data_IF_314830207012
#
_entry.id   IF_314830207012
#
_cell.length_a   1.000
_cell.length_b   1.000
_cell.length_c   1.000
_cell.angle_alpha   90.00
_cell.angle_beta   90.00
_cell.angle_gamma   90.00
#
_symmetry.space_group_name_H-M   'P 1'
#
loop_
_entity.id
_entity.type
_entity.pdbx_description
1 polymer ?
#
# COMPACT_ATOMS: atom_id res chain seq x y z
N UNK A 1 -12.77 -3.61 8.36
CA UNK A 1 -12.37 -2.18 6.95
C UNK A 1 -11.71 -3.07 6.03
N UNK A 2 -11.70 -2.07 4.66
CA UNK A 2 -11.29 -3.02 3.56
C UNK A 2 -10.75 -1.56 3.03
N UNK A 3 -9.28 -2.36 2.85
CA UNK A 3 -8.45 -1.14 2.31
C UNK A 3 -8.14 -1.51 0.82
N UNK A 4 -8.20 -1.14 -0.36
CA UNK A 4 -7.02 -1.30 -1.34
C UNK A 4 -6.31 -0.37 -1.67
N UNK A 5 -4.99 -1.13 -2.19
CA UNK A 5 -3.84 0.02 -2.57
C UNK A 5 -4.21 -0.41 -3.98
N UNK A 6 -4.00 0.75 -4.39
CA UNK A 6 -4.13 1.03 -5.88
C UNK A 6 -3.18 2.08 -6.48
N UNK A 7 -2.86 1.93 -8.28
CA UNK A 7 -2.02 3.27 -9.05
C UNK A 7 -2.10 2.60 -9.97
N UNK A 8 -2.22 3.79 -10.73
CA UNK A 8 -1.88 3.73 -12.28
C UNK A 8 -0.95 3.19 -12.79
N UNK A 9 0.46 3.12 -12.06
CA UNK A 9 2.04 2.59 -12.32
C UNK A 9 1.94 1.47 -11.54
N UNK A 10 3.24 1.13 -12.43
CA UNK A 10 3.63 -0.28 -11.52
C UNK A 10 5.20 0.33 -10.76
N UNK A 11 5.34 -0.29 -9.84
CA UNK A 11 7.06 -0.05 -9.01
C UNK A 11 6.90 0.62 -8.06
N UNK A 12 5.30 1.87 -7.68
CA UNK A 12 5.29 2.29 -6.72
C UNK A 12 5.30 2.14 -5.28
N UNK A 13 5.74 0.95 -5.19
CA UNK A 13 5.33 0.21 -3.77
C UNK A 13 3.79 -0.26 -3.69
N UNK A 14 3.49 -0.47 -4.03
CA UNK A 14 1.80 -1.15 -4.07
C UNK A 14 2.10 -2.44 -3.22
N UNK A 15 2.80 -3.22 -3.34
CA UNK A 15 2.90 -4.44 -2.82
C UNK A 15 3.45 -4.59 -1.52
N UNK A 16 4.10 -3.69 -1.46
CA UNK A 16 5.08 -3.24 -0.35
C UNK A 16 4.54 -2.76 0.83
N UNK A 17 3.63 -1.54 0.21
CA UNK A 17 2.14 -1.08 1.41
C UNK A 17 1.44 -2.16 1.74
N UNK A 18 0.99 -3.19 0.50
CA UNK A 18 -0.13 -3.62 1.19
C UNK A 18 0.75 -5.21 2.15
N UNK A 19 2.06 -5.52 2.12
CA UNK A 19 2.33 -6.17 3.26
C UNK A 19 2.05 -6.02 4.55
N UNK A 20 2.74 -4.11 4.69
CA UNK A 20 2.89 -3.86 5.74
C UNK A 20 2.50 -3.27 6.10
N UNK A 21 1.18 -3.03 5.62
CA UNK A 21 -0.28 -2.23 6.63
C UNK A 21 -0.72 -3.68 6.75
N UNK A 22 -1.14 -4.95 5.89
CA UNK A 22 -1.66 -5.76 6.64
C UNK A 22 -1.20 -6.88 7.92
N UNK A 23 0.51 -7.04 7.79
CA UNK A 23 1.28 -6.39 9.44
C UNK A 23 1.20 -5.75 10.64
N UNK A 24 0.44 -4.51 10.38
CA UNK A 24 0.41 -3.88 11.25
C UNK A 24 -1.11 -4.02 11.80
N UNK A 25 -2.40 -4.27 11.11
CA UNK A 25 -3.46 -4.46 11.20
C UNK A 25 -3.27 -5.86 11.86
N UNK A 26 -2.98 -7.03 11.85
CA UNK A 26 -3.10 -7.89 12.63
C UNK A 26 -2.62 -7.99 13.40
N UNK A 27 -1.49 -7.10 13.94
CA UNK A 27 -1.59 -6.20 15.42
C UNK A 27 -3.07 -6.47 16.21
N UNK A 28 -3.68 -5.84 15.19
CA UNK A 28 -5.16 -5.26 15.67
C UNK A 28 -6.65 -6.28 15.83
N UNK A 29 -6.32 -7.29 14.50
CA UNK A 29 -7.09 -8.19 14.69
C UNK A 29 -6.69 -8.95 13.64
N UNK A 30 -7.12 -10.38 13.17
CA UNK A 30 -7.32 -10.77 11.93
C UNK A 30 -7.29 -10.43 10.36
N UNK A 31 -6.30 -10.18 10.56
CA UNK A 31 -5.83 -9.59 8.86
C UNK A 31 -6.11 -10.88 7.43
N UNK A 32 -6.82 -10.75 6.40
CA UNK A 32 -6.62 -11.05 4.97
C UNK A 32 -5.84 -10.05 3.91
N UNK A 33 -4.50 -10.68 3.92
CA UNK A 33 -4.16 -9.91 2.45
C UNK A 33 -4.83 -10.53 0.87
N UNK A 34 -5.48 -9.88 0.40
CA UNK A 34 -5.88 -10.59 -1.11
C UNK A 34 -4.83 -10.07 -2.03
N UNK A 35 -4.26 -10.94 -2.42
CA UNK A 35 -3.47 -10.65 -4.04
C UNK A 35 -4.51 -10.37 -5.55
N UNK A 36 -4.80 -9.25 -5.22
CA UNK A 36 -5.51 -9.41 -7.18
C UNK A 36 -4.48 -8.81 -8.29
N UNK A 37 -3.15 -8.82 -8.53
CA UNK A 37 -2.24 -8.41 -8.83
C UNK A 37 -1.91 -9.92 -10.10
N UNK A 38 -1.78 -9.63 -11.34
CA UNK A 38 -1.46 -10.51 -12.24
C UNK A 38 -0.34 -10.86 -11.89
N UNK A 39 0.73 -10.50 -11.02
CA UNK A 39 2.12 -10.95 -11.33
C UNK A 39 1.92 -11.53 -9.95
N UNK A 40 0.87 -12.16 -9.18
CA UNK A 40 1.24 -12.27 -7.70
C UNK A 40 2.62 -12.01 -7.09
N UNK A 41 2.46 -10.74 -7.08
CA UNK A 41 3.85 -10.45 -5.68
C UNK A 41 3.50 -10.85 -4.27
N UNK A 42 2.67 -11.04 -3.99
CA UNK A 42 2.28 -10.73 -2.69
C UNK A 42 2.39 -12.14 -2.07
N UNK A 43 1.61 -13.26 -3.14
CA UNK A 43 1.52 -14.68 -2.72
C UNK A 43 2.96 -15.40 -3.40
N UNK A 44 3.64 -14.38 -4.18
CA UNK A 44 5.14 -15.04 -4.01
C UNK A 44 5.34 -14.71 -3.02
N UNK A 45 5.88 -13.32 -2.14
CA UNK A 45 6.39 -13.06 -0.71
C UNK A 45 5.57 -13.79 0.35
N UNK A 46 4.90 -14.55 0.10
CA UNK A 46 4.09 -14.94 1.14
C UNK A 46 4.71 -17.25 1.34
N UNK A 47 5.23 -17.43 0.07
CA UNK A 47 5.56 -18.72 0.10
C UNK A 47 6.35 -19.61 1.43
N UNK A 48 7.16 -18.62 1.69
CA UNK A 48 7.73 -19.05 2.90
C UNK A 48 6.76 -18.78 4.00
N UNK A 49 5.78 -18.93 4.29
CA UNK A 49 5.24 -18.54 5.32
C UNK A 49 5.26 -18.25 6.60
N UNK A 50 5.92 -17.33 6.83
CA UNK A 50 6.48 -16.33 7.53
C UNK A 50 5.85 -14.78 8.06
N UNK A 51 4.95 -14.92 6.99
CA UNK A 51 3.77 -13.36 7.49
C UNK A 51 3.04 -13.54 8.34
N UNK A 52 2.68 -12.85 9.46
CA UNK A 52 1.81 -13.21 10.54
C UNK A 52 0.64 -13.35 9.92
N UNK A 53 0.13 -13.28 8.88
CA UNK A 53 -1.42 -12.82 8.41
C UNK A 53 -1.47 -13.51 6.87
N UNK A 54 -2.79 -14.03 6.80
CA UNK A 54 -3.15 -14.63 5.75
C UNK A 54 -3.08 -14.24 4.34
N UNK A 55 -2.61 -14.62 3.33
CA UNK A 55 -2.51 -14.35 2.06
C UNK A 55 -3.01 -14.94 0.97
N UNK A 56 -4.10 -14.60 0.41
CA UNK A 56 -5.21 -15.40 -0.78
C UNK A 56 -5.18 -14.64 -2.22
N UNK A 57 -5.22 -15.52 -3.14
CA UNK A 57 -5.18 -15.20 -4.45
C UNK A 57 -6.87 -13.97 -4.60
N UNK A 58 -6.97 -13.32 -5.42
CA UNK A 58 -8.52 -13.14 -5.66
C UNK A 58 -9.70 -13.98 -5.30
N UNK A 59 -9.32 -15.17 -6.14
CA UNK A 59 -10.24 -16.07 -6.49
C UNK A 59 -10.71 -17.09 -5.23
N UNK A 60 -9.31 -17.13 -4.78
CA UNK A 60 -9.59 -17.84 -3.51
C UNK A 60 -9.79 -17.02 -2.00
N UNK A 61 -10.27 -16.06 -2.11
CA UNK A 61 -10.51 -15.18 -1.09
C UNK A 61 -12.16 -15.23 -0.83
N UNK A 62 -12.80 -15.20 -1.94
CA UNK A 62 -14.34 -15.37 -1.76
C UNK A 62 -14.94 -16.08 -0.24
N UNK A 63 -14.72 -17.28 -0.14
CA UNK A 63 -15.14 -17.74 0.97
C UNK A 63 -14.53 -16.98 2.38
N UNK A 64 -13.26 -16.36 2.45
CA UNK A 64 -12.42 -15.75 3.27
C UNK A 64 -12.96 -14.60 3.98
N UNK A 65 -13.43 -13.42 2.82
CA UNK A 65 -13.95 -11.77 3.12
C UNK A 65 -14.79 -11.81 4.60
N UNK A 66 -15.80 -12.50 4.82
CA UNK A 66 -16.41 -13.20 5.76
C UNK A 66 -15.78 -12.87 7.37
N UNK A 67 -15.08 -13.78 7.31
CA UNK A 67 -13.84 -14.34 8.45
C UNK A 67 -12.86 -13.15 9.16
N UNK A 68 -12.58 -11.77 8.21
CA UNK A 68 -11.20 -11.39 8.57
C UNK A 68 -12.03 -9.91 8.60
N UNK A 69 -12.09 -9.13 10.22
CA UNK A 69 -11.90 -8.10 10.23
C UNK A 69 -11.41 -7.05 9.45
N UNK A 70 -10.59 -7.55 9.09
CA UNK A 70 -9.45 -6.96 7.88
C UNK A 70 -9.10 -7.63 7.11
N UNK A 71 -9.49 -6.74 5.64
CA UNK A 71 -8.44 -6.90 4.62
C UNK A 71 -7.92 -5.57 3.95
N UNK A 72 -6.82 -6.65 3.27
CA UNK A 72 -6.00 -5.09 2.51
C UNK A 72 -6.16 -5.99 0.88
N UNK A 73 -6.32 -5.08 -0.46
CA UNK A 73 -6.40 -5.57 -1.46
C UNK A 73 -5.26 -5.01 -2.14
N UNK A 74 -4.34 -5.96 -2.61
CA UNK A 74 -3.21 -5.26 -3.49
C UNK A 74 -3.45 -5.60 -5.27
N UNK A 75 -3.30 -4.38 -5.18
CA UNK A 75 -4.45 -4.49 -7.04
C UNK A 75 -2.87 -4.42 -7.96
N UNK A 76 -3.45 -4.47 -9.32
CA UNK A 76 -2.50 -4.29 -10.18
C UNK A 76 -2.49 -3.18 -10.52
N UNK A 77 -1.20 -2.59 -11.32
CA UNK A 77 -0.90 -1.82 -11.90
C UNK A 77 -1.93 -1.66 -13.14
N UNK A 78 -2.31 -0.19 -13.35
CA UNK A 78 -3.21 0.45 -14.25
C UNK A 78 -4.52 -0.44 -14.25
N UNK A 79 -5.41 -0.17 -13.23
CA UNK A 79 -6.67 -1.01 -13.40
C UNK A 79 -7.34 -0.38 -14.14
N UNK A 80 -8.55 -0.83 -14.67
CA UNK A 80 -9.48 -0.57 -15.77
C UNK A 80 -10.45 0.63 -15.10
N UNK A 81 -11.14 1.34 -15.43
CA UNK A 81 -12.25 2.40 -15.22
C UNK A 81 -13.06 1.13 -14.02
N UNK A 82 -13.70 0.76 -15.08
CA UNK A 82 -14.43 -0.27 -13.64
C UNK A 82 -14.31 -1.19 -12.89
N UNK A 83 -12.83 -1.79 -12.80
CA UNK A 83 -12.18 -2.53 -11.97
C UNK A 83 -11.94 -1.08 -10.80
N UNK A 84 -11.83 0.05 -10.99
CA UNK A 84 -11.39 1.26 -10.44
C UNK A 84 -12.96 1.66 -9.42
N UNK A 85 -13.44 1.45 -10.08
CA UNK A 85 -14.97 1.26 -9.43
C UNK A 85 -15.46 0.49 -8.67
N UNK A 86 -15.45 -0.69 -9.00
CA UNK A 86 -15.70 -1.68 -8.17
C UNK A 86 -14.76 -1.64 -6.65
N UNK A 87 -13.44 -1.16 -6.90
CA UNK A 87 -12.52 -1.01 -5.93
C UNK A 87 -13.31 0.28 -4.62
N UNK A 88 -13.89 1.18 -5.27
CA UNK A 88 -14.34 2.18 -5.06
C UNK A 88 -15.53 1.89 -4.05
N UNK A 89 -16.45 1.33 -4.58
CA UNK A 89 -17.59 0.74 -3.74
C UNK A 89 -17.52 -0.17 -3.04
N UNK A 90 -16.48 -1.03 -3.22
CA UNK A 90 -16.22 -2.29 -1.98
C UNK A 90 -15.04 -2.12 -1.23
N UNK A 91 -14.68 -0.89 -1.10
CA UNK A 91 -13.79 -0.05 0.01
C UNK A 91 -13.59 0.62 1.11
N UNK A 92 -13.46 0.61 1.85
CA UNK A 92 -13.21 1.73 3.07
C UNK A 92 -12.02 2.97 3.10
N UNK A 93 -11.44 2.82 2.82
CA UNK A 93 -10.23 3.59 2.06
C UNK A 93 -9.44 2.85 0.99
N UNK A 94 -8.98 3.73 0.36
CA UNK A 94 -8.02 3.67 -1.17
C UNK A 94 -7.14 3.98 -0.82
N UNK A 95 -5.65 3.44 -0.64
CA UNK A 95 -4.35 4.13 -0.56
C UNK A 95 -3.93 3.97 -2.20
N UNK A 96 -3.51 5.44 -2.58
CA UNK A 96 -2.74 5.40 -3.47
C UNK A 96 -0.84 5.83 -3.31
N UNK A 97 -0.17 4.76 -3.24
CA UNK A 97 1.04 4.88 -2.95
C UNK A 97 1.81 5.76 -4.78
N UNK A 98 2.67 6.36 -4.63
CA UNK A 98 3.33 7.16 -5.33
C UNK A 98 4.97 7.57 -5.12
N UNK A 99 5.61 7.42 -6.30
CA UNK A 99 6.90 8.25 -6.13
C UNK A 99 7.11 9.68 -6.35
N UNK A 100 8.20 10.12 -5.42
CA UNK A 100 8.96 11.84 -6.01
C UNK A 100 9.27 11.60 -7.38
N UNK A 101 8.80 10.91 -8.32
CA UNK A 101 9.11 11.01 -9.71
C UNK A 101 8.25 11.34 -10.46
N UNK A 102 8.75 13.00 -11.59
CA UNK A 102 7.44 13.34 -12.01
C UNK A 102 6.32 12.66 -12.74
N UNK A 103 6.75 11.57 -13.53
CA UNK A 103 5.53 10.67 -14.42
C UNK A 103 5.21 9.80 -13.24
N UNK A 104 5.57 9.26 -12.24
CA UNK A 104 4.89 8.67 -11.06
C UNK A 104 3.43 9.76 -10.55
N UNK A 105 4.03 10.74 -10.00
CA UNK A 105 2.95 12.12 -9.82
C UNK A 105 2.33 12.49 -10.64
N UNK A 106 2.39 12.56 -12.35
CA UNK A 106 1.52 12.62 -13.15
C UNK A 106 0.50 11.47 -13.22
N UNK A 107 0.95 10.44 -13.16
CA UNK A 107 0.17 9.33 -13.18
C UNK A 107 -1.01 8.98 -11.73
N UNK A 108 -0.61 9.72 -10.80
CA UNK A 108 -1.14 10.33 -9.50
C UNK A 108 -2.39 11.04 -9.40
N UNK A 109 -1.94 11.88 -10.18
CA UNK A 109 -3.43 13.26 -10.39
C UNK A 109 -4.05 12.26 -11.49
N UNK A 110 -3.69 11.87 -13.16
CA UNK A 110 -4.38 10.69 -13.70
C UNK A 110 -5.49 9.66 -12.65
N UNK A 111 -4.82 9.14 -11.56
CA UNK A 111 -5.82 8.26 -10.73
C UNK A 111 -7.02 8.90 -9.82
N UNK A 112 -6.12 10.52 -9.40
CA UNK A 112 -7.40 11.21 -8.39
C UNK A 112 -8.52 11.61 -9.06
N UNK A 113 -8.59 12.30 -10.60
CA UNK A 113 -9.22 12.54 -11.65
C UNK A 113 -9.97 11.68 -11.62
N UNK A 114 -9.77 10.40 -11.72
CA UNK A 114 -10.91 9.02 -11.56
C UNK A 114 -11.32 8.99 -10.38
N UNK A 115 -10.89 9.30 -9.40
CA UNK A 115 -11.60 8.78 -7.53
C UNK A 115 -12.58 9.94 -7.43
N UNK A 116 -12.41 11.23 -7.62
CA UNK A 116 -12.76 12.82 -7.31
C UNK A 116 -14.27 12.82 -7.40
N UNK A 117 -14.75 12.41 -8.94
CA UNK A 117 -16.10 12.47 -9.32
C UNK A 117 -16.82 11.10 -8.47
N UNK A 118 -16.02 9.82 -8.34
CA UNK A 118 -17.03 8.74 -7.51
C UNK A 118 -16.96 9.03 -6.03
N UNK A 119 -16.62 9.97 -5.31
CA UNK A 119 -16.36 10.62 -3.97
C UNK A 119 -15.44 9.42 -2.98
N UNK A 120 -14.72 9.07 -3.65
CA UNK A 120 -14.01 7.87 -3.10
C UNK A 120 -13.33 8.90 -2.09
N UNK A 121 -13.28 7.43 -0.70
CA UNK A 121 -12.50 7.84 0.28
C UNK A 121 -10.83 7.33 -0.16
N UNK A 122 -9.92 8.66 -0.46
CA UNK A 122 -8.71 7.82 -0.24
C UNK A 122 -7.80 9.00 0.04
N UNK A 123 -6.26 8.22 0.10
CA UNK A 123 -5.29 8.70 0.74
C UNK A 123 -4.08 8.50 -0.14
N UNK A 124 -3.43 9.74 -0.56
CA UNK A 124 -2.08 9.36 -0.97
C UNK A 124 -0.49 9.22 -0.11
N UNK A 125 -0.07 8.13 -0.50
CA UNK A 125 1.34 7.84 0.29
C UNK A 125 2.95 8.17 -0.38
N UNK A 126 3.10 8.84 -0.14
CA UNK A 126 4.68 8.85 -1.18
C UNK A 126 5.85 8.15 -0.62
N UNK A 127 6.02 7.53 -1.47
CA UNK A 127 6.95 6.09 -1.18
C UNK A 127 8.35 5.95 -1.50
N UNK A 128 9.07 5.27 -1.38
CA UNK A 128 10.38 5.13 -1.83
C UNK A 128 11.37 6.87 -1.95
N UNK A 129 11.02 7.52 -0.89
CA UNK A 129 11.53 8.91 -0.61
C UNK A 129 13.22 8.70 -0.25
N UNK A 130 14.63 9.09 -1.30
CA UNK A 130 15.53 9.30 -0.99
C UNK A 130 15.94 10.84 0.00
N UNK A 131 15.93 10.36 1.50
CA UNK A 131 16.03 11.61 1.88
C UNK A 131 17.93 12.99 1.55
N UNK A 132 18.48 12.00 0.99
CA UNK A 132 19.52 12.86 0.33
C UNK A 132 19.42 13.89 -0.29
N UNK A 133 17.89 14.12 -1.17
CA UNK A 133 17.27 14.70 -2.37
C UNK A 133 16.26 15.37 -1.93
N UNK A 134 15.80 16.25 -2.62
CA UNK A 134 14.51 17.46 -2.25
C UNK A 134 13.72 16.63 -2.97
N UNK A 135 13.45 15.79 -3.71
CA UNK A 135 12.77 15.19 -4.76
C UNK A 135 11.22 14.79 -3.69
N UNK A 136 11.55 14.43 -2.62
CA UNK A 136 10.05 13.82 -1.32
C UNK A 136 9.90 15.16 -1.20
N UNK A 137 10.39 16.47 -0.61
CA UNK A 137 10.23 17.69 -0.35
C UNK A 137 9.18 18.22 -1.13
N UNK A 138 9.82 18.31 -2.22
CA UNK A 138 9.30 19.43 -3.34
C UNK A 138 7.74 18.87 -3.94
N UNK A 139 7.60 16.77 -4.43
CA UNK A 139 6.28 15.82 -4.02
C UNK A 139 5.80 16.22 -3.29
N UNK A 140 6.11 16.79 -2.28
CA UNK A 140 5.12 16.56 -0.75
C UNK A 140 4.41 17.73 -0.83
N UNK A 141 5.18 18.60 -1.37
CA UNK A 141 4.91 20.22 -1.17
C UNK A 141 3.65 20.38 -2.39
N UNK A 142 3.86 20.56 -3.53
CA UNK A 142 3.38 19.94 -5.05
C UNK A 142 1.84 19.42 -4.71
N UNK A 143 1.78 18.14 -3.54
CA UNK A 143 0.80 17.71 -3.46
C UNK A 143 -0.47 18.46 -2.80
N UNK A 144 0.48 19.19 -1.66
CA UNK A 144 -0.28 19.61 -0.65
C UNK A 144 -0.60 20.92 -1.15
N UNK A 145 0.07 21.75 -2.46
CA UNK A 145 -0.54 22.81 -2.47
C UNK A 145 -1.89 22.43 -3.32
N UNK A 146 -2.44 21.18 -4.06
CA UNK A 146 -3.48 20.71 -4.63
C UNK A 146 -4.41 20.16 -3.98
N UNK A 147 -3.90 20.75 -2.42
CA UNK A 147 -5.26 20.00 -1.41
C UNK A 147 -5.78 18.63 -1.48
N UNK A 148 -4.73 17.58 -1.94
CA UNK A 148 -4.73 16.79 -2.31
C UNK A 148 -4.90 15.73 -0.52
N UNK A 149 -5.51 14.70 -0.24
CA UNK A 149 -5.26 14.10 1.03
C UNK A 149 -4.25 13.18 0.87
N UNK A 150 -3.03 13.49 1.96
CA UNK A 150 -1.91 12.95 2.44
C UNK A 150 -1.70 12.50 3.54
N UNK A 151 -1.05 11.24 3.28
CA UNK A 151 -0.41 10.53 4.90
C UNK A 151 0.76 11.71 5.39
N UNK A 152 0.99 11.93 6.26
CA UNK A 152 1.40 12.71 7.23
C UNK A 152 3.06 12.23 6.91
N UNK A 153 3.22 10.92 6.60
CA UNK A 153 4.68 9.77 6.79
C UNK A 153 5.07 9.80 5.48
N UNK A 154 6.08 9.90 5.10
CA UNK A 154 6.40 9.44 3.79
C UNK A 154 7.59 8.48 4.21
N UNK A 155 7.24 6.69 2.87
CA UNK A 155 8.03 5.48 3.46
C UNK A 155 9.57 6.05 2.47
N UNK A 156 10.31 6.19 3.26
CA UNK A 156 11.85 6.36 2.60
C UNK A 156 12.07 5.10 1.89
N UNK A 157 13.21 5.21 0.79
CA UNK A 157 13.98 4.55 -0.30
C UNK A 157 15.60 3.29 0.94
N UNK A 158 14.43 2.57 1.21
CA UNK A 158 15.27 1.37 2.11
C UNK A 158 15.71 0.27 1.66
N UNK A 159 16.53 -0.28 1.61
CA UNK A 159 17.03 -1.32 1.28
C UNK A 159 16.93 -2.27 1.88
N UNK A 160 16.38 -2.19 3.15
CA UNK A 160 15.34 -3.30 4.04
C UNK A 160 13.78 -3.86 3.40
N UNK A 161 13.43 -2.75 2.65
CA UNK A 161 12.51 -2.99 1.52
C UNK A 161 12.37 -3.94 0.82
N UNK A 162 13.33 -3.84 0.06
CA UNK A 162 14.33 -4.51 -1.40
C UNK A 162 14.46 -6.13 -1.16
N UNK A 163 14.80 -6.16 0.31
CA UNK A 163 15.27 -7.48 0.54
C UNK A 163 14.34 -8.67 1.62
N UNK A 164 13.40 -7.53 2.37
CA UNK A 164 12.67 -8.30 2.86
C UNK A 164 11.37 -9.30 2.31
N UNK A 165 10.94 -9.08 1.16
CA UNK A 165 10.65 -10.07 -0.19
C UNK A 165 11.32 -11.27 -0.19
N UNK A 166 12.35 -11.19 -0.12
CA UNK A 166 13.09 -12.82 -0.58
C UNK A 166 13.34 -13.25 0.56
N UNK A 167 13.28 -12.75 2.05
CA UNK A 167 12.95 -13.83 2.91
C UNK A 167 11.64 -14.49 3.85
N UNK A 168 10.64 -13.58 3.19
CA UNK A 168 9.30 -14.08 3.03
C UNK A 168 8.77 -13.40 4.39
N UNK A 169 9.00 -12.41 4.69
CA UNK A 169 9.09 -11.78 5.96
C UNK A 169 8.96 -10.32 6.03
N UNK A 170 7.74 -9.30 6.90
CA UNK A 170 7.46 -8.06 6.94
C UNK A 170 8.85 -7.18 7.21
N UNK A 171 8.84 -6.37 7.37
CA UNK A 171 9.81 -5.49 8.21
C UNK A 171 9.98 -5.79 9.55
N UNK A 172 8.62 -5.40 10.17
CA UNK A 172 8.92 -6.50 11.68
C UNK A 172 10.05 -6.88 11.77
N UNK A 173 9.67 -7.99 11.09
CA UNK A 173 10.37 -9.19 11.74
C UNK A 173 11.65 -9.26 10.58
N UNK A 174 12.17 -8.40 9.52
CA UNK A 174 13.25 -8.78 9.20
C UNK A 174 14.89 -8.47 10.00
N UNK A 175 15.32 -9.36 9.81
CA UNK A 175 16.46 -9.31 10.88
C UNK A 175 17.59 -8.32 10.91
N UNK A 176 17.74 -7.15 10.59
CA UNK A 176 18.35 -5.72 10.57
C UNK A 176 18.39 -4.66 11.47
N UNK A 177 19.17 -4.06 11.77
CA UNK A 177 19.40 -2.99 12.87
C UNK A 177 18.31 -1.58 12.83
N UNK A 178 18.08 -1.66 11.03
CA UNK A 178 17.32 -0.45 11.26
C UNK A 178 15.65 -1.28 10.68
N UNK A 179 15.64 -2.61 10.56
CA UNK A 179 13.97 -2.37 10.53
C UNK A 179 13.74 -1.95 11.49
N UNK A 180 13.72 -1.56 12.78
CA UNK A 180 12.50 -1.14 13.66
C UNK A 180 12.03 0.14 13.30
N UNK A 181 13.59 0.97 12.84
CA UNK A 181 12.87 2.61 12.06
C UNK A 181 12.02 2.65 11.05
N UNK A 182 12.54 0.99 9.94
CA UNK A 182 11.63 1.11 8.86
C UNK A 182 10.00 0.61 8.73
N UNK A 183 10.06 -0.14 10.28
CA UNK A 183 8.71 -0.97 10.82
C UNK A 183 7.98 0.36 11.48
N UNK A 184 8.61 1.64 12.04
CA UNK A 184 8.27 2.75 12.58
C UNK A 184 7.32 3.81 11.55
N UNK A 185 8.05 3.98 10.14
CA UNK A 185 7.24 4.50 9.11
C UNK A 185 5.68 3.67 8.63
N UNK A 186 5.45 2.54 8.28
CA UNK A 186 4.39 1.68 8.28
C UNK A 186 3.39 1.68 9.27
N UNK A 187 3.88 1.89 10.81
CA UNK A 187 3.29 1.85 12.19
C UNK A 187 2.70 3.01 12.17
N UNK A 188 3.49 4.29 11.50
CA UNK A 188 2.68 5.84 11.52
C UNK A 188 1.50 6.21 10.11
N UNK A 189 1.47 5.18 9.18
CA UNK A 189 0.76 5.02 8.74
C UNK A 189 -0.35 4.09 9.25
N UNK A 190 -0.39 3.21 9.52
CA UNK A 190 -1.29 2.51 9.98
C UNK A 190 -2.52 3.38 11.23
N UNK A 191 -1.48 3.75 12.49
CA UNK A 191 -2.24 4.40 13.24
C UNK A 191 -3.03 5.97 13.22
N UNK A 192 -2.69 6.24 11.18
CA UNK A 192 -3.41 7.60 10.75
C UNK A 192 -4.25 6.81 9.88
N UNK A 193 -5.12 5.25 10.08
CA UNK A 193 -6.21 4.52 9.33
C UNK A 193 -6.66 4.05 10.45
N UNK A 194 -6.48 3.22 11.29
CA UNK A 194 -6.74 2.87 12.72
C UNK A 194 -5.65 3.44 14.14
N UNK A 195 -6.43 4.26 14.36
CA UNK A 195 -6.02 4.86 15.78
C UNK A 195 -6.01 3.99 16.92
#
# INVERSE_FOLDING_TARGET
MIIAITALKGGVGKTTTAIHLAAYLQQKAPTLLIDADKNRSALVWSKEEKLPFYVASQAGSTGLIKKYPHIIIDTQARPEPEEIKDLVEGSDLLIVPTTPNHLDLDATLKAVDLLEPMRASYKILLTQVDSRTRSGREARKFLSELSLPLFKVDIPRLVAFERAPSRGVSISDYPDSRSRTAWSYYSSVGREILP
#
